data_IF_599596017284
#
_entry.id   IF_599596017284
#
_cell.length_a   1.000
_cell.length_b   1.000
_cell.length_c   1.000
_cell.angle_alpha   90.00
_cell.angle_beta   90.00
_cell.angle_gamma   90.00
#
_symmetry.space_group_name_H-M   'P 1'
#
loop_
_entity.id
_entity.type
_entity.pdbx_description
1 polymer ?
#
# COMPACT_ATOMS: atom_id res chain seq x y z
N UNK A 1 -31.55 -21.29 15.79
CA UNK A 1 -31.47 -19.71 15.98
C UNK A 1 -29.87 -19.47 15.82
N UNK A 2 -29.54 -19.07 14.25
CA UNK A 2 -27.88 -18.63 13.80
C UNK A 2 -27.89 -17.43 14.29
N UNK A 3 -27.16 -16.77 15.12
CA UNK A 3 -26.71 -15.31 14.98
C UNK A 3 -26.03 -14.85 13.80
N UNK A 4 -26.72 -13.81 13.30
CA UNK A 4 -26.20 -12.62 12.22
C UNK A 4 -25.16 -12.35 12.70
N UNK A 5 -23.50 -12.34 11.68
CA UNK A 5 -22.50 -11.60 12.04
C UNK A 5 -22.61 -10.39 11.66
N UNK A 6 -22.25 -9.44 12.89
CA UNK A 6 -22.24 -7.75 13.09
C UNK A 6 -21.38 -7.35 11.67
N UNK A 7 -21.81 -6.91 11.01
CA UNK A 7 -20.98 -5.70 10.43
C UNK A 7 -20.03 -5.21 11.15
N UNK A 8 -18.83 -5.18 11.10
CA UNK A 8 -18.13 -4.02 11.32
C UNK A 8 -17.35 -3.26 10.65
N UNK A 9 -17.88 -1.76 11.36
CA UNK A 9 -17.24 -0.52 10.48
C UNK A 9 -15.88 -0.67 10.74
N UNK A 10 -15.07 0.55 9.75
CA UNK A 10 -13.96 0.99 9.69
C UNK A 10 -13.45 1.46 11.07
N UNK A 11 -14.26 2.09 11.72
CA UNK A 11 -14.01 2.22 13.39
C UNK A 11 -14.06 1.60 14.11
N UNK A 12 -14.51 0.19 13.78
CA UNK A 12 -13.88 -0.58 15.17
C UNK A 12 -12.69 -1.51 15.06
N UNK A 13 -12.35 -1.37 13.54
CA UNK A 13 -10.94 -1.84 13.32
C UNK A 13 -9.83 -1.17 13.60
N UNK A 14 -10.17 0.16 13.90
CA UNK A 14 -9.03 1.07 14.24
C UNK A 14 -9.37 1.69 15.79
N UNK A 15 -10.64 1.65 16.43
CA UNK A 15 -10.59 1.76 17.68
C UNK A 15 -9.46 1.42 19.11
N UNK A 16 -8.77 0.20 18.73
CA UNK A 16 -7.97 -1.21 19.61
C UNK A 16 -6.90 -0.61 19.78
N UNK A 17 -5.98 0.44 18.98
CA UNK A 17 -4.84 1.36 18.94
C UNK A 17 -4.60 2.29 19.86
N UNK A 18 -5.00 2.39 20.69
CA UNK A 18 -5.19 3.60 21.58
C UNK A 18 -5.74 3.72 22.91
N UNK A 19 -5.63 2.14 23.80
CA UNK A 19 -5.63 1.88 25.25
C UNK A 19 -4.88 0.70 25.17
N UNK A 20 -3.83 1.44 26.47
CA UNK A 20 -3.32 0.70 27.53
C UNK A 20 -2.20 1.57 27.60
N UNK A 21 -2.20 2.55 28.35
CA UNK A 21 -0.73 2.48 29.47
C UNK A 21 -1.58 3.62 30.67
N UNK A 22 -2.27 2.69 31.84
CA UNK A 22 -2.38 3.04 33.38
C UNK A 22 -1.81 3.01 34.01
N UNK A 23 -0.31 4.69 33.89
CA UNK A 23 0.43 4.49 35.04
C UNK A 23 0.52 3.94 36.43
N UNK A 24 1.84 2.83 36.75
CA UNK A 24 2.10 2.65 38.54
C UNK A 24 2.86 3.57 38.37
N UNK A 25 2.53 5.08 39.74
CA UNK A 25 2.91 5.64 40.26
C UNK A 25 4.65 4.84 41.28
N UNK A 26 5.34 4.96 41.08
CA UNK A 26 6.83 4.47 41.26
C UNK A 26 7.33 5.93 42.14
N UNK A 27 7.77 5.88 43.52
CA UNK A 27 8.78 7.15 43.68
C UNK A 27 10.35 7.31 43.11
N UNK A 28 10.52 8.26 42.74
CA UNK A 28 11.64 8.90 41.89
C UNK A 28 12.84 8.94 43.15
N UNK A 29 13.73 7.83 43.30
CA UNK A 29 14.92 7.68 43.64
C UNK A 29 16.26 9.08 42.70
N UNK A 30 16.19 9.94 42.62
CA UNK A 30 17.36 10.61 42.03
C UNK A 30 18.64 10.30 42.62
N UNK A 31 19.20 9.81 41.21
CA UNK A 31 20.71 9.44 41.60
C UNK A 31 21.18 9.94 40.23
N UNK A 32 21.89 11.20 39.69
CA UNK A 32 21.88 10.97 38.27
C UNK A 32 23.36 10.90 38.19
N UNK A 33 23.28 9.44 37.23
CA UNK A 33 23.90 8.71 36.51
C UNK A 33 24.11 9.32 35.12
N UNK A 34 24.80 10.17 34.36
CA UNK A 34 25.10 10.42 33.08
C UNK A 34 25.03 9.42 32.50
N UNK A 35 24.42 8.38 32.61
CA UNK A 35 25.16 7.05 31.27
C UNK A 35 25.24 7.46 29.77
N UNK A 36 26.33 7.35 29.23
CA UNK A 36 26.54 7.86 27.89
C UNK A 36 25.62 7.58 27.08
N UNK A 37 24.46 8.13 26.28
CA UNK A 37 24.06 7.86 25.48
C UNK A 37 24.83 7.03 24.52
N UNK A 38 25.11 6.03 24.43
CA UNK A 38 25.80 5.09 23.23
C UNK A 38 25.12 5.50 21.98
N UNK A 39 25.80 6.02 20.98
CA UNK A 39 24.99 6.52 19.78
C UNK A 39 24.55 4.83 19.41
N UNK A 40 23.54 4.64 18.59
CA UNK A 40 22.79 3.21 18.28
C UNK A 40 23.77 3.18 17.26
N UNK A 41 23.92 1.68 17.44
CA UNK A 41 24.94 1.62 15.90
C UNK A 41 23.87 1.47 14.61
N UNK A 42 24.54 1.51 13.18
CA UNK A 42 24.04 1.50 12.04
C UNK A 42 23.28 0.09 11.59
N UNK A 43 22.05 -0.19 11.31
CA UNK A 43 21.72 -1.41 10.95
C UNK A 43 22.31 -1.44 9.98
N UNK A 44 22.00 -3.25 9.53
CA UNK A 44 22.39 -3.53 8.22
C UNK A 44 21.10 -3.23 7.18
N UNK A 45 21.27 -2.03 6.23
CA UNK A 45 20.52 -1.85 5.75
C UNK A 45 20.40 -2.32 4.58
N UNK A 46 19.46 -3.30 3.63
CA UNK A 46 19.88 -3.47 2.25
C UNK A 46 20.17 -2.72 1.21
N UNK A 47 19.27 -1.41 1.11
CA UNK A 47 19.31 -0.75 0.20
C UNK A 47 19.74 0.07 0.67
N UNK A 48 21.41 0.91 -0.22
CA UNK A 48 21.86 2.46 -0.13
C UNK A 48 20.85 3.05 0.51
N UNK A 49 21.39 4.05 1.04
CA UNK A 49 20.93 5.61 1.38
C UNK A 49 20.72 6.26 0.47
N UNK A 50 21.75 6.19 -1.00
CA UNK A 50 21.37 7.12 -2.52
C UNK A 50 21.00 6.06 -2.56
N UNK A 51 20.24 4.98 -3.04
CA UNK A 51 18.85 4.44 -3.68
C UNK A 51 17.75 4.90 -3.12
N UNK A 52 17.73 5.02 -1.76
CA UNK A 52 16.81 5.13 -1.30
C UNK A 52 16.43 6.83 -1.56
N UNK A 53 17.35 7.57 -1.17
CA UNK A 53 17.00 8.82 -1.52
C UNK A 53 16.59 9.38 -3.40
N UNK A 54 17.33 7.82 -4.33
CA UNK A 54 17.13 8.25 -5.49
C UNK A 54 15.05 8.48 -5.66
N UNK A 55 14.95 7.00 -5.09
CA UNK A 55 13.21 6.74 -4.92
C UNK A 55 12.81 7.89 -4.35
N UNK A 56 13.00 8.52 -3.46
CA UNK A 56 12.75 10.35 -2.81
C UNK A 56 12.25 10.97 -3.36
N UNK A 57 13.37 10.90 -4.28
CA UNK A 57 13.73 11.85 -5.55
C UNK A 57 12.02 11.65 -6.54
N UNK A 58 11.35 10.52 -6.69
CA UNK A 58 10.49 10.42 -7.53
C UNK A 58 9.09 11.02 -7.67
N UNK A 59 9.39 11.31 -5.85
CA UNK A 59 8.10 12.15 -5.18
C UNK A 59 6.85 12.68 -5.77
N UNK A 60 6.26 11.89 -6.72
CA UNK A 60 4.44 11.99 -7.31
C UNK A 60 4.17 10.62 -7.89
N UNK A 61 3.18 9.75 -7.85
CA UNK A 61 2.80 8.75 -8.39
C UNK A 61 1.62 8.69 -8.20
N UNK A 62 1.55 7.55 -8.94
CA UNK A 62 -0.25 7.02 -9.00
C UNK A 62 -0.72 5.31 -8.00
N UNK A 63 -1.79 6.01 -7.39
CA UNK A 63 -2.35 4.24 -7.12
C UNK A 63 -3.16 4.29 -7.68
N UNK A 64 -3.33 2.93 -7.90
CA UNK A 64 -4.20 2.38 -9.03
C UNK A 64 -5.23 1.12 -7.81
N UNK A 65 -6.58 1.68 -7.54
CA UNK A 65 -7.00 0.46 -6.77
C UNK A 65 -8.28 0.02 -7.76
N UNK A 66 -8.23 -1.33 -8.15
CA UNK A 66 -9.07 -1.61 -9.18
C UNK A 66 -9.11 -3.16 -9.08
N UNK A 67 -10.13 -3.97 -9.00
CA UNK A 67 -10.77 -5.28 -9.24
C UNK A 67 -11.88 -5.70 -8.43
N UNK A 68 -12.48 -6.79 -8.07
CA UNK A 68 -13.62 -7.01 -7.44
C UNK A 68 -14.37 -6.28 -6.19
N UNK A 69 -13.54 -5.67 -5.67
CA UNK A 69 -13.85 -4.29 -4.96
C UNK A 69 -14.63 -3.43 -5.50
N UNK A 70 -14.22 -3.20 -6.78
CA UNK A 70 -14.60 -1.88 -7.89
C UNK A 70 -16.26 -2.33 -8.20
N UNK A 71 -16.31 -3.78 -8.10
CA UNK A 71 -17.46 -4.36 -8.86
C UNK A 71 -18.65 -3.94 -7.84
N UNK A 72 -18.35 -4.95 -6.32
CA UNK A 72 -18.75 -5.12 -5.20
C UNK A 72 -19.57 -4.20 -5.03
N UNK A 73 -18.58 -3.49 -5.21
CA UNK A 73 -19.03 -1.46 -3.94
C UNK A 73 -18.87 -1.64 -2.34
N UNK A 74 -17.73 -3.10 -2.33
CA UNK A 74 -17.60 -2.59 -0.72
C UNK A 74 -16.22 -2.77 -0.68
N UNK A 75 -15.09 -1.91 -0.26
CA UNK A 75 -13.68 -1.79 -0.53
C UNK A 75 -13.28 -3.10 0.12
N UNK A 76 -13.64 -3.61 1.40
CA UNK A 76 -13.15 -4.67 2.26
C UNK A 76 -14.03 -6.15 2.16
N UNK A 77 -14.56 -6.14 0.49
CA UNK A 77 -15.53 -6.95 -0.26
C UNK A 77 -14.68 -8.46 0.28
N UNK A 78 -16.21 -9.47 0.52
CA UNK A 78 -16.06 -10.58 1.20
C UNK A 78 -15.54 -11.85 0.79
N UNK A 79 -15.37 -11.49 -0.78
CA UNK A 79 -14.70 -12.44 -1.89
C UNK A 79 -15.66 -13.98 -2.14
N UNK A 80 -17.04 -13.54 -1.71
CA UNK A 80 -17.72 -14.35 -2.04
C UNK A 80 -18.70 -14.13 -3.33
N UNK A 81 -18.50 -13.02 -4.47
CA UNK A 81 -18.58 -13.02 -5.51
C UNK A 81 -18.11 -13.84 -6.63
N UNK A 82 -19.00 -14.48 -7.38
CA UNK A 82 -18.01 -15.14 -8.42
C UNK A 82 -17.12 -14.64 -9.46
N UNK A 83 -16.19 -15.08 -10.48
CA UNK A 83 -14.91 -14.41 -10.74
C UNK A 83 -15.67 -13.45 -12.11
N UNK A 84 -16.89 -14.27 -12.72
CA UNK A 84 -17.44 -13.58 -13.39
C UNK A 84 -18.80 -12.37 -13.25
N UNK A 85 -18.24 -11.65 -11.88
CA UNK A 85 -18.88 -10.83 -11.20
C UNK A 85 -17.81 -9.39 -11.50
N UNK A 86 -16.76 -9.78 -11.96
CA UNK A 86 -15.65 -8.92 -12.39
C UNK A 86 -16.00 -8.77 -14.05
N UNK A 87 -16.68 -7.65 -14.31
CA UNK A 87 -16.61 -7.25 -15.79
C UNK A 87 -16.62 -6.09 -16.10
N UNK A 88 -15.13 -5.33 -16.53
CA UNK A 88 -15.25 -3.79 -17.16
C UNK A 88 -15.25 -4.08 -18.73
N UNK A 89 -16.26 -3.08 -19.04
CA UNK A 89 -16.74 -3.38 -20.60
C UNK A 89 -15.92 -2.54 -21.77
N UNK A 90 -14.98 -1.61 -20.76
CA UNK A 90 -14.33 -0.52 -21.44
C UNK A 90 -12.78 -0.68 -21.18
N UNK A 91 -12.20 -1.34 -20.66
CA UNK A 91 -10.93 -1.76 -19.82
C UNK A 91 -9.71 -1.14 -20.97
N UNK A 92 -9.45 0.10 -20.00
CA UNK A 92 -7.91 0.95 -21.11
C UNK A 92 -7.19 0.67 -20.11
N UNK A 93 -6.40 0.11 -19.63
CA UNK A 93 -5.31 0.26 -18.68
C UNK A 93 -4.22 1.37 -19.46
N UNK A 94 -4.31 0.89 -20.92
CA UNK A 94 -3.02 2.40 -21.37
C UNK A 94 -3.43 3.82 -21.09
N UNK A 95 -4.94 3.83 -20.72
CA UNK A 95 -5.38 5.21 -20.41
C UNK A 95 -5.16 5.29 -18.83
N UNK A 96 -4.83 4.42 -18.21
CA UNK A 96 -4.72 4.99 -16.92
C UNK A 96 -3.08 5.49 -16.42
N UNK A 97 -2.42 4.65 -17.36
CA UNK A 97 -0.88 5.11 -17.33
C UNK A 97 -0.82 6.54 -18.16
N UNK A 98 -1.11 6.74 -19.39
CA UNK A 98 -1.21 7.88 -19.95
C UNK A 98 -1.75 9.25 -18.92
N UNK A 99 -2.85 9.04 -18.11
CA UNK A 99 -3.20 9.71 -17.24
C UNK A 99 -2.37 10.23 -16.62
N UNK A 100 -1.58 9.04 -15.88
CA UNK A 100 -0.43 8.84 -14.88
C UNK A 100 0.71 9.80 -15.30
N UNK A 101 1.37 9.47 -16.57
CA UNK A 101 2.21 10.40 -17.40
C UNK A 101 1.99 11.83 -17.30
N UNK A 102 0.49 11.81 -17.88
CA UNK A 102 0.57 13.84 -17.97
C UNK A 102 0.19 14.23 -17.30
N UNK A 103 -0.08 13.65 -16.39
CA UNK A 103 -0.13 14.31 -14.81
C UNK A 103 1.08 14.63 -14.02
N UNK A 104 2.10 13.89 -14.88
CA UNK A 104 3.77 14.45 -14.00
C UNK A 104 4.38 13.44 -13.50
N UNK A 105 3.25 12.00 -12.68
CA UNK A 105 3.80 10.52 -11.65
C UNK A 105 4.78 10.08 -12.52
N UNK A 106 5.75 9.34 -11.54
CA UNK A 106 6.99 8.64 -12.21
C UNK A 106 6.40 7.68 -12.12
N UNK A 107 6.12 7.06 -10.79
CA UNK A 107 5.67 5.35 -11.13
C UNK A 107 4.30 5.01 -10.81
N UNK A 108 3.58 4.07 -10.88
CA UNK A 108 2.23 3.54 -10.33
C UNK A 108 2.27 2.47 -9.80
N UNK A 109 1.50 2.09 -8.39
CA UNK A 109 1.29 1.13 -8.04
C UNK A 109 -0.19 0.63 -8.67
N UNK A 110 -0.41 -0.92 -8.69
CA UNK A 110 -1.55 -1.34 -9.10
C UNK A 110 -2.44 -2.51 -8.15
N UNK A 111 -2.97 -2.80 -7.34
CA UNK A 111 -3.73 -3.90 -7.00
C UNK A 111 -3.48 -4.94 -7.82
N UNK A 112 -2.41 -5.57 -7.61
CA UNK A 112 -2.98 -7.24 -8.37
C UNK A 112 -3.86 -7.85 -7.86
N UNK A 113 -3.90 -7.78 -6.29
CA UNK A 113 -4.88 -8.95 -5.48
C UNK A 113 -5.61 -7.98 -3.91
N UNK A 114 -5.90 -7.24 -3.99
CA UNK A 114 -7.04 -6.64 -2.74
C UNK A 114 -7.22 -7.99 -1.83
N UNK A 115 -7.81 -7.50 -1.01
CA UNK A 115 -8.78 -7.96 0.45
C UNK A 115 -9.83 -9.37 -0.22
N UNK A 116 -10.45 -9.05 -1.63
CA UNK A 116 -11.51 -9.81 -2.09
C UNK A 116 -10.86 -11.08 -2.50
N UNK A 117 -9.47 -11.31 -2.46
CA UNK A 117 -8.34 -12.60 -2.90
C UNK A 117 -8.74 -12.55 -4.40
N UNK A 118 -9.33 -11.52 -5.13
CA UNK A 118 -9.39 -11.82 -7.24
C UNK A 118 -8.32 -11.50 -7.43
N UNK A 119 -6.93 -11.79 -8.59
CA UNK A 119 -6.38 -11.97 -8.78
C UNK A 119 -6.10 -11.20 -10.63
N UNK A 120 -5.79 -10.15 -10.54
CA UNK A 120 -5.81 -9.42 -11.52
C UNK A 120 -4.76 -9.95 -12.51
N UNK A 121 -4.47 -11.75 -12.42
CA UNK A 121 -3.47 -12.04 -13.52
C UNK A 121 -3.82 -13.41 -13.33
N UNK A 122 -4.28 -13.99 -14.79
CA UNK A 122 -4.38 -15.78 -14.86
C UNK A 122 -3.62 -16.67 -13.40
N UNK A 123 -3.94 -16.59 -12.53
CA UNK A 123 -3.03 -17.23 -11.43
C UNK A 123 -3.40 -19.02 -11.65
N UNK A 124 -2.11 -19.26 -11.70
CA UNK A 124 -2.38 -20.80 -11.75
C UNK A 124 -2.47 -21.46 -10.46
N UNK A 125 -2.96 -20.97 -9.27
CA UNK A 125 -3.16 -21.38 -8.09
C UNK A 125 -4.69 -21.35 -7.40
N UNK A 126 -5.16 -20.37 -7.86
CA UNK A 126 -7.01 -20.15 -7.82
C UNK A 126 -7.35 -20.17 -9.25
N UNK A 127 -8.60 -20.46 -9.52
CA UNK A 127 -10.10 -20.10 -10.42
C UNK A 127 -10.61 -18.84 -9.76
N UNK A 128 -9.96 -17.86 -8.99
CA UNK A 128 -10.81 -16.49 -8.55
C UNK A 128 -9.51 -15.35 -9.14
N UNK A 129 -9.73 -15.74 -10.43
CA UNK A 129 -8.59 -14.40 -11.29
C UNK A 129 -9.48 -14.30 -12.54
N UNK A 130 -8.70 -13.05 -13.10
CA UNK A 130 -9.32 -12.82 -14.45
C UNK A 130 -9.47 -13.27 -15.46
N UNK A 131 -8.72 -14.54 -15.63
CA UNK A 131 -8.66 -15.71 -16.56
C UNK A 131 -10.00 -16.41 -16.60
N UNK A 132 -10.99 -16.82 -15.71
CA UNK A 132 -11.96 -16.84 -15.47
C UNK A 132 -13.59 -15.82 -15.24
N UNK A 133 -13.25 -14.77 -15.31
CA UNK A 133 -14.00 -13.80 -15.12
C UNK A 133 -14.59 -13.40 -16.81
N UNK A 134 -15.48 -12.28 -16.74
CA UNK A 134 -16.02 -11.86 -18.13
C UNK A 134 -15.05 -11.24 -19.14
N UNK A 135 -14.41 -10.41 -18.10
CA UNK A 135 -13.41 -9.74 -19.06
C UNK A 135 -11.82 -10.58 -18.33
N UNK A 136 -11.62 -11.07 -19.49
CA UNK A 136 -10.14 -12.45 -19.47
C UNK A 136 -8.57 -11.73 -20.14
N UNK A 137 -8.58 -10.27 -19.76
CA UNK A 137 -7.51 -9.81 -20.10
C UNK A 137 -6.29 -9.86 -18.78
N UNK A 138 -5.63 -10.29 -19.04
CA UNK A 138 -4.25 -10.22 -17.89
C UNK A 138 -3.75 -8.99 -17.98
N UNK A 139 -4.56 -8.00 -16.24
CA UNK A 139 -4.22 -6.57 -16.69
C UNK A 139 -3.06 -6.61 -15.82
N UNK A 140 -2.54 -7.07 -15.58
CA UNK A 140 -1.00 -6.97 -14.92
C UNK A 140 -0.53 -6.79 -15.91
N UNK A 141 -0.26 -7.82 -17.02
CA UNK A 141 0.29 -8.05 -18.02
C UNK A 141 0.26 -6.52 -19.19
N UNK A 142 -1.06 -6.27 -19.39
CA UNK A 142 -1.30 -5.05 -19.67
C UNK A 142 -0.49 -3.64 -19.18
N UNK A 143 -0.63 -3.94 -17.16
CA UNK A 143 0.00 -2.46 -16.95
C UNK A 143 1.31 -2.47 -16.96
N UNK A 144 1.74 -3.31 -17.20
CA UNK A 144 3.72 -3.64 -17.39
C UNK A 144 4.00 -2.87 -18.50
N UNK A 145 3.09 -3.27 -19.64
CA UNK A 145 3.47 -2.83 -20.87
C UNK A 145 2.99 -1.31 -21.23
N UNK A 146 1.71 -0.80 -20.58
CA UNK A 146 1.54 0.38 -20.53
C UNK A 146 3.09 1.24 -20.03
N UNK A 147 3.06 0.84 -18.51
CA UNK A 147 4.06 1.44 -18.46
C UNK A 147 5.71 1.53 -19.11
N UNK A 148 6.18 0.47 -19.21
CA UNK A 148 7.10 0.77 -19.95
C UNK A 148 7.33 1.16 -21.27
N UNK A 149 6.15 1.14 -22.19
CA UNK A 149 5.86 2.15 -23.49
C UNK A 149 5.73 3.72 -23.01
N UNK A 150 5.57 4.13 -21.77
CA UNK A 150 5.22 5.50 -21.38
C UNK A 150 6.04 6.11 -20.57
N UNK A 151 7.38 4.99 -19.92
CA UNK A 151 8.36 5.52 -19.35
C UNK A 151 8.10 6.23 -18.05
N UNK A 152 7.05 4.93 -17.15
CA UNK A 152 6.71 5.27 -15.93
C UNK A 152 7.02 3.66 -15.51
N UNK A 153 7.08 3.95 -14.26
CA UNK A 153 7.93 2.77 -13.37
C UNK A 153 6.95 2.09 -12.64
N UNK A 154 6.40 0.37 -13.16
CA UNK A 154 5.51 -0.30 -12.45
C UNK A 154 6.18 -1.18 -10.87
N UNK A 155 4.64 -0.66 -10.14
CA UNK A 155 5.11 -1.18 -8.75
C UNK A 155 3.78 -2.23 -8.63
N UNK A 156 3.64 -2.71 -7.76
CA UNK A 156 2.89 -4.15 -7.28
C UNK A 156 2.44 -4.17 -5.94
N UNK A 157 1.11 -3.75 -5.63
CA UNK A 157 0.44 -3.79 -4.91
C UNK A 157 -0.24 -4.97 -4.23
N UNK A 158 -0.01 -6.12 -3.10
CA UNK A 158 -0.47 -7.23 -2.74
C UNK A 158 -1.06 -7.35 -1.22
N UNK A 159 -2.24 -7.67 -1.16
CA UNK A 159 -2.75 -7.66 0.28
C UNK A 159 -2.42 -9.35 0.76
N UNK A 160 -2.54 -9.63 2.04
CA UNK A 160 -1.77 -10.77 2.62
C UNK A 160 -3.22 -11.08 3.39
N UNK A 161 -4.01 -10.29 3.46
CA UNK A 161 -5.46 -10.54 3.72
C UNK A 161 -6.08 -10.80 2.72
N UNK A 162 -6.98 -12.21 2.70
CA UNK A 162 -7.76 -12.65 1.78
C UNK A 162 -8.69 -13.21 2.21
N UNK A 163 -9.73 -12.77 2.04
CA UNK A 163 -11.56 -12.99 2.24
C UNK A 163 -11.57 -14.40 1.72
N UNK A 164 -11.05 -14.05 0.17
CA UNK A 164 -11.87 -15.76 -0.76
C UNK A 164 -10.86 -17.01 -0.22
N UNK A 165 -9.71 -16.97 -0.49
CA UNK A 165 -8.89 -18.33 0.40
C UNK A 165 -8.31 -18.57 1.54
N UNK A 166 -9.59 -18.34 2.89
CA UNK A 166 -9.46 -17.98 4.08
C UNK A 166 -8.38 -19.12 4.50
N UNK A 167 -8.66 -20.62 3.93
CA UNK A 167 -7.48 -21.33 4.13
C UNK A 167 -7.38 -22.13 5.49
N UNK A 168 -8.32 -21.98 6.18
CA UNK A 168 -8.15 -22.09 7.56
C UNK A 168 -7.31 -20.92 8.50
N UNK A 169 -6.96 -19.55 7.94
CA UNK A 169 -6.53 -18.68 8.58
C UNK A 169 -7.89 -17.92 9.63
N UNK A 170 -7.45 -17.69 10.95
CA UNK A 170 -7.98 -16.98 12.18
C UNK A 170 -8.93 -16.08 11.92
N UNK A 171 -9.66 -15.59 12.21
CA UNK A 171 -10.44 -14.24 11.92
C UNK A 171 -9.88 -13.89 13.38
N UNK A 172 -9.21 -12.29 12.78
CA UNK A 172 -8.83 -11.82 13.71
C UNK A 172 -9.57 -11.28 15.08
N UNK A 173 -8.50 -11.72 16.18
CA UNK A 173 -9.44 -11.09 17.52
C UNK A 173 -8.95 -9.22 17.52
N UNK A 174 -9.70 -8.78 17.55
CA UNK A 174 -9.47 -7.51 18.17
C UNK A 174 -8.71 -7.05 19.12
N UNK A 175 -8.06 -7.80 19.66
CA UNK A 175 -7.20 -7.59 20.81
C UNK A 175 -5.80 -8.41 20.47
N UNK A 176 -5.66 -8.83 19.45
CA UNK A 176 -4.28 -9.40 19.10
C UNK A 176 -3.67 -9.25 17.61
N UNK A 177 -3.10 -8.16 17.53
CA UNK A 177 -2.36 -7.49 16.60
C UNK A 177 -1.28 -7.80 16.02
N UNK A 178 -0.81 -8.31 17.32
CA UNK A 178 0.93 -9.07 17.26
C UNK A 178 0.83 -10.48 16.85
N UNK A 179 -0.09 -10.98 16.56
CA UNK A 179 -0.48 -12.73 16.73
C UNK A 179 -1.09 -13.10 14.94
N UNK A 180 -0.17 -13.92 14.78
CA UNK A 180 -0.14 -13.93 13.04
C UNK A 180 -1.58 -14.76 12.80
N UNK A 181 -1.98 -14.70 11.38
CA UNK A 181 -4.07 -15.00 11.96
C UNK A 181 -3.34 -16.17 10.51
N UNK A 182 -2.71 -16.29 9.87
CA UNK A 182 -2.41 -16.81 8.55
C UNK A 182 -2.03 -18.41 8.89
N UNK A 183 -2.46 -19.62 8.43
CA UNK A 183 -2.25 -20.84 8.07
C UNK A 183 -0.58 -20.62 7.42
N UNK A 184 -0.25 -21.89 7.93
CA UNK A 184 0.51 -22.27 6.64
C UNK A 184 0.56 -22.72 5.32
N UNK A 185 -1.10 -23.03 5.43
CA UNK A 185 -0.62 -23.27 3.67
C UNK A 185 -1.26 -22.45 3.20
N UNK A 186 -1.76 -21.02 3.66
CA UNK A 186 -2.21 -20.05 3.15
C UNK A 186 -0.66 -18.67 2.47
N UNK A 187 0.69 -19.08 3.78
CA UNK A 187 1.69 -18.58 3.71
C UNK A 187 2.43 -19.27 2.10
N UNK A 188 2.51 -20.33 2.14
CA UNK A 188 2.88 -21.14 0.77
C UNK A 188 1.51 -20.47 -0.52
N UNK A 189 0.72 -20.95 -0.48
CA UNK A 189 -0.40 -19.99 -1.45
C UNK A 189 0.19 -18.78 -1.67
N UNK A 190 0.42 -17.77 -0.82
CA UNK A 190 0.71 -16.35 -0.79
C UNK A 190 2.20 -16.38 -1.64
N UNK A 191 2.88 -16.89 -1.12
CA UNK A 191 4.56 -17.50 -1.84
C UNK A 191 4.02 -17.42 -3.11
N UNK A 192 3.65 -18.39 -3.86
CA UNK A 192 3.49 -19.22 -5.15
C UNK A 192 3.00 -17.95 -5.86
N UNK A 193 1.90 -17.07 -5.02
CA UNK A 193 1.47 -16.08 -6.31
C UNK A 193 2.23 -14.90 -6.33
N UNK A 194 3.12 -14.84 -5.52
CA UNK A 194 3.99 -12.99 -5.53
C UNK A 194 5.00 -14.29 -6.26
N UNK A 195 5.58 -15.16 -6.07
CA UNK A 195 6.64 -15.40 -7.27
C UNK A 195 5.89 -15.85 -8.72
N UNK A 196 4.99 -15.65 -8.92
CA UNK A 196 3.95 -16.03 -10.50
C UNK A 196 4.66 -13.92 -10.69
N UNK A 197 3.89 -13.51 -9.43
CA UNK A 197 3.61 -11.76 -9.95
C UNK A 197 5.72 -11.44 -10.29
N UNK A 198 6.30 -12.00 -9.71
CA UNK A 198 7.85 -11.66 -9.46
C UNK A 198 8.96 -12.19 -10.89
N UNK A 199 8.40 -13.46 -11.15
CA UNK A 199 8.62 -13.99 -12.43
C UNK A 199 8.22 -13.46 -13.55
N UNK A 200 6.83 -13.30 -13.84
CA UNK A 200 6.46 -13.24 -15.31
C UNK A 200 6.07 -11.92 -15.94
N UNK A 201 6.40 -10.77 -14.87
CA UNK A 201 5.98 -9.51 -15.08
C UNK A 201 7.24 -8.66 -15.32
N UNK A 202 8.45 -9.35 -15.68
CA UNK A 202 9.93 -8.48 -15.66
C UNK A 202 10.09 -7.26 -14.23
N UNK A 203 11.09 -6.57 -14.38
CA UNK A 203 11.17 -5.49 -13.54
C UNK A 203 10.36 -4.41 -12.93
N UNK A 204 10.42 -4.86 -11.53
CA UNK A 204 8.72 -4.39 -10.71
C UNK A 204 9.62 -3.69 -9.57
N UNK A 205 9.16 -1.80 -9.80
CA UNK A 205 9.89 -1.11 -9.05
C UNK A 205 9.85 -0.78 -7.25
N UNK A 206 8.67 -1.35 -7.42
CA UNK A 206 7.97 -1.52 -5.64
C UNK A 206 7.27 -2.44 -5.36
N UNK A 207 7.20 -2.86 -4.38
CA UNK A 207 6.52 -4.53 -3.75
C UNK A 207 5.72 -3.60 -2.40
N UNK A 208 4.74 -3.27 -2.57
CA UNK A 208 3.33 -2.82 -1.74
C UNK A 208 2.82 -3.99 -1.01
N UNK A 209 3.28 -4.19 -0.04
CA UNK A 209 2.59 -5.21 1.06
C UNK A 209 1.42 -4.89 2.06
N UNK A 210 -0.03 -5.14 1.45
CA UNK A 210 -0.97 -4.41 2.97
C UNK A 210 -1.13 -5.88 3.60
N UNK A 211 -1.93 -5.22 4.65
CA UNK A 211 -2.23 -5.93 6.28
C UNK A 211 -1.22 -6.91 6.34
N UNK A 212 0.51 -6.38 6.25
CA UNK A 212 1.43 -7.77 6.61
C UNK A 212 1.28 -8.01 8.20
N UNK A 213 0.68 -7.46 9.31
CA UNK A 213 0.70 -7.64 10.66
C UNK A 213 -0.39 -9.43 10.50
N UNK A 214 -0.89 -9.70 9.54
CA UNK A 214 -1.65 -11.32 9.52
C UNK A 214 -0.61 -12.37 9.44
N UNK A 215 0.81 -11.71 8.68
CA UNK A 215 1.77 -12.74 8.46
C UNK A 215 2.81 -12.71 9.88
N UNK A 216 3.23 -13.83 10.46
CA UNK A 216 4.23 -14.11 11.40
C UNK A 216 5.58 -13.15 11.17
N UNK A 217 6.06 -12.95 12.10
CA UNK A 217 7.18 -11.85 11.43
C UNK A 217 8.68 -12.75 11.05
N UNK A 218 8.73 -14.08 11.37
CA UNK A 218 9.65 -15.00 10.22
C UNK A 218 9.34 -15.04 9.11
N UNK A 219 8.02 -15.36 8.63
CA UNK A 219 7.62 -15.26 7.69
C UNK A 219 7.97 -14.05 6.85
N UNK A 220 7.34 -12.72 7.26
CA UNK A 220 7.52 -11.64 6.71
C UNK A 220 9.12 -10.98 6.25
N UNK A 221 10.09 -11.66 7.52
CA UNK A 221 11.44 -11.73 7.09
C UNK A 221 11.65 -12.87 5.81
N UNK A 222 11.18 -13.74 5.62
CA UNK A 222 11.26 -14.27 4.58
C UNK A 222 10.85 -14.24 3.32
N UNK A 223 9.50 -13.41 3.14
CA UNK A 223 8.71 -12.80 2.09
C UNK A 223 9.60 -11.45 1.71
N UNK A 224 10.31 -10.52 2.39
CA UNK A 224 10.92 -9.43 2.30
C UNK A 224 12.47 -9.87 1.59
N UNK A 225 13.07 -10.49 2.30
CA UNK A 225 14.31 -11.54 1.80
C UNK A 225 14.05 -11.69 -0.18
N UNK A 226 12.87 -12.82 -0.66
CA UNK A 226 12.45 -13.41 -1.64
C UNK A 226 12.11 -12.06 -2.85
N UNK A 227 11.18 -11.21 -2.28
CA UNK A 227 11.06 -10.42 -3.20
C UNK A 227 12.19 -9.39 -3.51
N UNK A 228 13.19 -8.70 -2.28
CA UNK A 228 14.37 -8.28 -2.80
C UNK A 228 15.18 -9.26 -3.62
N UNK A 229 15.26 -10.77 -3.67
CA UNK A 229 16.15 -11.48 -4.18
C UNK A 229 16.03 -11.30 -5.52
N UNK A 230 14.78 -11.06 -5.85
CA UNK A 230 14.45 -11.42 -7.57
C UNK A 230 14.05 -10.06 -8.09
N UNK A 231 14.15 -8.86 -7.26
CA UNK A 231 14.39 -7.31 -7.58
C UNK A 231 15.23 -6.99 -6.90
N UNK A 232 16.59 -6.97 -7.08
CA UNK A 232 17.67 -6.41 -5.86
C UNK A 232 17.00 -4.68 -5.25
N UNK A 233 17.17 -4.11 -6.57
CA UNK A 233 16.72 -2.70 -6.97
C UNK A 233 15.20 -1.93 -6.32
N UNK A 234 14.51 -3.05 -5.76
CA UNK A 234 12.86 -2.64 -6.06
C UNK A 234 12.98 -2.28 -4.23
N UNK A 235 12.33 -1.43 -4.01
CA UNK A 235 11.67 -0.98 -2.78
C UNK A 235 10.80 -2.08 -2.23
N UNK A 236 10.95 -2.64 -1.41
CA UNK A 236 9.70 -3.32 -0.52
C UNK A 236 8.68 -2.65 0.45
N UNK A 237 7.90 -2.85 0.74
CA UNK A 237 6.98 -1.93 1.71
C UNK A 237 5.93 -3.01 2.41
N UNK A 238 5.94 -2.93 3.80
CA UNK A 238 5.69 -3.46 4.53
C UNK A 238 4.53 -2.51 4.82
N UNK A 239 2.95 -2.15 4.78
CA UNK A 239 2.07 -1.03 5.17
C UNK A 239 2.06 -1.16 6.38
N UNK A 240 2.16 -0.13 7.23
CA UNK A 240 1.81 0.20 8.80
C UNK A 240 0.54 0.96 8.83
N UNK A 241 -0.48 0.79 8.11
CA UNK A 241 -1.56 1.39 8.21
C UNK A 241 -1.73 2.79 8.29
N UNK A 242 -3.10 2.96 8.56
CA UNK A 242 -3.83 4.70 8.70
C UNK A 242 -2.82 5.12 9.93
N UNK A 243 -2.29 6.42 9.37
CA UNK A 243 -1.73 7.08 10.58
C UNK A 243 -0.75 8.41 9.69
N UNK A 244 0.16 9.05 10.74
CA UNK A 244 0.73 10.40 10.11
C UNK A 244 2.09 10.05 9.89
N UNK A 245 2.88 8.92 10.08
CA UNK A 245 4.26 8.12 9.86
C UNK A 245 4.88 8.30 11.50
N UNK A 246 4.70 9.19 12.49
CA UNK A 246 5.14 9.90 13.81
C UNK A 246 5.34 8.44 14.36
N UNK A 247 4.89 7.27 14.42
CA UNK A 247 4.80 5.73 14.86
C UNK A 247 5.03 5.03 13.77
N UNK A 248 5.81 3.64 14.36
CA UNK A 248 5.97 2.64 13.44
C UNK A 248 5.67 0.86 14.76
N UNK A 249 5.06 0.55 14.22
CA UNK A 249 4.94 -1.03 15.29
C UNK A 249 5.95 -1.66 14.38
N UNK A 250 6.76 -2.50 14.75
CA UNK A 250 7.96 -3.14 14.40
C UNK A 250 7.42 -5.08 14.39
N UNK A 251 6.52 -4.83 15.27
CA UNK A 251 5.68 -6.62 15.36
C UNK A 251 4.62 -6.33 14.02
N UNK A 252 4.04 -5.28 13.36
CA UNK A 252 2.84 -5.35 12.43
C UNK A 252 4.09 -5.36 10.97
N UNK A 253 4.97 -4.37 10.86
CA UNK A 253 5.21 -4.20 9.76
C UNK A 253 6.66 -3.75 9.38
N UNK A 254 7.42 -4.53 9.93
CA UNK A 254 8.81 -4.66 9.86
C UNK A 254 9.03 -6.45 9.15
N UNK A 255 9.72 -6.15 8.47
CA UNK A 255 10.63 -5.70 8.09
C UNK A 255 10.38 -4.77 7.11
N UNK A 256 10.74 -3.37 6.43
CA UNK A 256 10.37 -2.33 5.59
C UNK A 256 11.77 -1.42 4.90
N UNK A 257 11.40 -0.72 3.90
CA UNK A 257 12.31 -0.14 2.91
C UNK A 257 11.82 1.48 3.36
N UNK A 258 10.25 1.56 3.48
CA UNK A 258 9.49 2.73 3.52
C UNK A 258 8.71 2.74 4.56
N UNK A 259 8.24 3.64 5.28
CA UNK A 259 7.05 4.31 6.13
C UNK A 259 5.97 4.88 5.46
N UNK A 260 4.97 3.70 5.13
CA UNK A 260 3.52 4.33 4.80
C UNK A 260 3.00 5.72 5.44
N UNK A 261 2.34 6.40 5.29
CA UNK A 261 1.37 7.59 6.02
C UNK A 261 0.21 7.64 5.35
N UNK A 262 -0.81 6.47 5.95
CA UNK A 262 -1.61 6.34 5.29
C UNK A 262 -2.91 7.50 5.34
N UNK A 263 -4.11 8.41 4.60
CA UNK A 263 -4.95 9.08 5.37
C UNK A 263 -4.58 10.39 6.07
N UNK A 264 -3.24 10.46 6.21
CA UNK A 264 -2.85 11.50 6.54
C UNK A 264 -1.70 12.39 5.69
N UNK A 265 -1.38 13.50 6.22
CA UNK A 265 0.17 13.92 5.50
C UNK A 265 0.88 13.93 6.97
N UNK A 266 2.17 13.82 6.38
CA UNK A 266 3.45 14.04 7.85
C UNK A 266 2.71 14.71 8.54
N UNK A 267 3.81 14.28 10.00
CA UNK A 267 3.28 15.31 10.92
C UNK A 267 3.83 16.65 10.91
N UNK A 268 3.27 17.76 11.38
CA UNK A 268 3.36 19.03 10.99
C UNK A 268 4.31 20.03 11.95
N UNK A 269 4.70 19.14 12.94
CA UNK A 269 6.05 19.30 14.02
C UNK A 269 7.23 19.30 13.49
N UNK A 270 7.22 18.28 12.93
CA UNK A 270 8.51 18.08 12.41
C UNK A 270 8.94 17.45 10.78
N UNK A 271 9.64 17.67 10.13
CA UNK A 271 9.97 16.93 8.76
C UNK A 271 9.76 15.51 8.92
N UNK A 272 9.22 15.02 7.84
CA UNK A 272 8.91 13.27 8.52
C UNK A 272 10.80 12.81 8.82
N UNK A 273 11.03 12.20 10.07
CA UNK A 273 12.12 11.61 10.52
C UNK A 273 12.14 10.24 9.84
N UNK A 274 13.79 10.45 9.05
CA UNK A 274 13.89 9.48 8.02
C UNK A 274 14.52 8.38 8.76
N UNK A 275 15.42 9.09 9.88
CA UNK A 275 15.96 7.73 10.67
C UNK A 275 15.45 7.07 12.13
N UNK A 276 15.16 6.29 11.95
CA UNK A 276 14.27 5.56 12.93
C UNK A 276 15.29 4.28 13.47
N UNK A 277 15.17 4.39 14.76
CA UNK A 277 15.70 3.37 15.81
C UNK A 277 15.06 1.93 15.83
N UNK A 278 15.24 1.04 15.63
CA UNK A 278 14.64 -0.73 15.25
C UNK A 278 15.72 -1.20 16.17
N UNK A 279 15.16 -1.92 17.23
CA UNK A 279 15.90 -2.79 18.24
C UNK A 279 16.95 -2.95 18.59
N UNK A 280 17.36 -1.02 18.69
CA UNK A 280 18.24 -0.57 19.02
C UNK A 280 19.53 -0.10 17.67
N UNK A 281 19.09 -0.36 16.75
CA UNK A 281 19.84 -0.05 15.38
C UNK A 281 19.45 1.15 14.19
N UNK A 282 20.15 1.87 14.02
CA UNK A 282 19.42 3.37 12.88
C UNK A 282 19.35 2.81 12.23
N UNK A 283 17.55 2.55 11.16
CA UNK A 283 17.84 2.69 9.85
C UNK A 283 17.12 4.12 9.17
N UNK A 284 17.53 4.13 8.12
CA UNK A 284 17.31 5.16 7.14
C UNK A 284 15.78 4.99 5.92
N UNK A 285 14.91 5.25 7.24
CA UNK A 285 13.72 4.50 6.18
C UNK A 285 12.80 5.68 6.06
N UNK A 286 12.81 6.46 4.37
CA UNK A 286 11.96 7.55 3.98
C UNK A 286 10.27 7.05 4.14
N UNK A 287 9.50 8.49 3.48
CA UNK A 287 8.25 8.62 3.94
C UNK A 287 7.52 8.08 2.83
N UNK A 288 6.47 7.41 2.80
CA UNK A 288 5.31 7.47 1.50
C UNK A 288 3.91 8.16 1.74
N UNK A 289 3.47 8.87 1.33
CA UNK A 289 2.05 9.19 1.73
C UNK A 289 0.95 8.44 0.71
N UNK A 290 0.05 8.29 1.68
CA UNK A 290 -1.47 7.16 0.16
C UNK A 290 -2.05 8.02 0.68
N UNK A 291 -3.00 8.71 -0.14
CA UNK A 291 -4.40 9.21 0.20
C UNK A 291 -5.37 9.15 -1.53
N UNK A 292 -6.45 8.50 -1.33
CA UNK A 292 -7.41 8.76 -2.37
C UNK A 292 -7.89 10.16 -3.31
N UNK A 293 -7.55 10.60 -4.43
CA UNK A 293 -8.08 11.45 -5.10
C UNK A 293 -9.46 12.29 -4.80
N UNK A 294 -10.08 11.12 -4.51
CA UNK A 294 -11.59 11.15 -3.92
C UNK A 294 -11.33 11.24 -2.07
N UNK A 295 -12.69 10.52 -1.83
CA UNK A 295 -12.88 10.05 -0.11
C UNK A 295 -12.66 8.35 -0.07
N UNK A 296 -13.06 7.47 -1.44
CA UNK A 296 -12.76 6.21 -0.91
C UNK A 296 -11.67 5.75 -2.31
N UNK A 297 -11.04 4.42 -1.53
CA UNK A 297 -9.87 3.78 -2.57
C UNK A 297 -10.58 2.97 -3.68
N UNK A 298 -11.47 2.67 -3.32
CA UNK A 298 -12.22 2.12 -4.62
C UNK A 298 -13.05 2.92 -5.59
N UNK A 299 -13.46 2.79 -7.16
CA UNK A 299 -14.69 3.74 -7.46
C UNK A 299 -15.58 3.44 -6.73
N UNK A 300 -16.37 4.63 -6.54
CA UNK A 300 -17.69 4.68 -5.73
C UNK A 300 -18.58 5.73 -6.24
N UNK A 301 -20.06 5.50 -7.10
CA UNK A 301 -20.59 6.23 -7.77
C UNK A 301 -20.65 7.73 -7.06
N UNK A 302 -20.66 8.72 -7.58
CA UNK A 302 -20.74 10.53 -6.67
C UNK A 302 -19.47 10.32 -5.99
N UNK A 303 -18.76 9.74 -5.84
CA UNK A 303 -17.49 10.21 -5.07
C UNK A 303 -16.49 11.33 -5.99
N UNK A 304 -16.66 12.21 -5.56
CA UNK A 304 -15.77 13.78 -6.15
C UNK A 304 -14.18 13.80 -5.88
N UNK A 305 -13.45 14.07 -6.93
CA UNK A 305 -12.40 14.66 -6.70
C UNK A 305 -12.29 15.49 -5.48
N UNK A 306 -11.09 15.88 -4.67
CA UNK A 306 -10.74 16.92 -4.16
C UNK A 306 -10.68 18.17 -4.27
N UNK A 307 -10.70 19.58 -3.95
CA UNK A 307 -10.41 20.54 -4.73
C UNK A 307 -8.78 20.86 -5.32
N UNK A 308 -8.91 21.81 -5.89
CA UNK A 308 -7.52 21.96 -6.51
C UNK A 308 -6.58 22.33 -5.64
N UNK A 309 -7.09 22.86 -4.63
CA UNK A 309 -6.10 23.63 -3.66
C UNK A 309 -5.59 22.41 -2.40
N UNK A 310 -6.52 21.76 -2.28
CA UNK A 310 -6.25 20.42 -1.55
C UNK A 310 -5.46 19.51 -2.07
N UNK A 311 -5.48 19.24 -3.43
CA UNK A 311 -4.64 18.14 -3.96
C UNK A 311 -3.03 18.84 -4.46
N UNK A 312 -3.01 20.01 -4.38
CA UNK A 312 -2.08 21.21 -4.59
C UNK A 312 -1.61 21.30 -3.26
N UNK A 313 -2.25 21.42 -2.07
CA UNK A 313 -1.44 21.53 -0.45
C UNK A 313 -1.02 20.15 -0.24
N UNK A 314 -2.36 18.94 -0.43
CA UNK A 314 -1.30 17.20 -0.34
C UNK A 314 0.23 17.53 -1.11
N UNK A 315 0.21 17.61 -2.46
CA UNK A 315 1.74 17.75 -3.16
C UNK A 315 2.47 18.40 -2.52
N UNK A 316 2.22 19.20 -1.70
CA UNK A 316 3.15 20.57 -1.40
C UNK A 316 3.88 20.68 0.08
N UNK A 317 2.96 20.07 0.79
CA UNK A 317 3.02 19.74 2.14
C UNK A 317 3.93 18.44 1.90
N UNK A 318 3.76 17.02 1.41
CA UNK A 318 4.88 16.00 1.07
C UNK A 318 5.75 16.38 0.59
N UNK A 319 5.80 16.92 -0.28
CA UNK A 319 7.28 17.59 -0.83
C UNK A 319 8.05 18.38 0.25
N UNK A 320 7.65 19.22 0.74
CA UNK A 320 8.51 20.13 1.80
C UNK A 320 8.83 19.26 2.84
N UNK A 321 8.12 18.44 3.26
CA UNK A 321 8.06 17.63 4.36
C UNK A 321 9.15 16.29 3.96
N UNK A 322 9.26 15.84 2.91
CA UNK A 322 10.50 14.81 2.63
C UNK A 322 9.76 13.55 2.17
N UNK A 323 8.87 13.51 1.65
CA UNK A 323 7.84 12.02 1.39
C UNK A 323 7.18 12.46 -0.01
N UNK A 324 7.04 11.11 -0.58
CA UNK A 324 6.71 11.10 -1.73
C UNK A 324 4.96 10.48 -1.52
N UNK A 325 4.20 11.23 -2.48
CA UNK A 325 2.68 11.65 -2.69
C UNK A 325 1.97 10.46 -3.79
N UNK A 326 1.68 9.22 -2.89
CA UNK A 326 1.08 8.13 -3.72
C UNK A 326 -0.18 8.85 -3.97
N UNK A 327 -1.27 9.09 -4.88
CA UNK A 327 -1.88 9.63 -4.96
C UNK A 327 -3.30 8.40 -5.72
N UNK A 328 -3.74 7.90 -4.83
CA UNK A 328 -4.85 7.01 -5.65
C UNK A 328 -5.85 7.78 -6.15
N UNK A 329 -6.27 6.61 -7.44
CA UNK A 329 -6.86 7.33 -9.02
C UNK A 329 -7.68 5.92 -9.15
N UNK A 330 -8.52 5.59 -8.78
CA UNK A 330 -9.43 4.57 -8.77
C UNK A 330 -10.27 4.28 -10.59
N UNK A 331 -10.30 3.34 -11.57
CA UNK A 331 -10.85 3.26 -12.42
C UNK A 331 -12.24 2.97 -12.07
N UNK A 332 -13.28 3.17 -13.08
CA UNK A 332 -14.37 3.10 -12.60
C UNK A 332 -15.30 2.08 -12.79
N UNK A 333 -16.40 1.11 -12.51
CA UNK A 333 -16.58 -0.46 -12.97
C UNK A 333 -16.40 -0.56 -14.75
N UNK A 334 -16.51 0.39 -15.74
CA UNK A 334 -16.20 0.15 -16.80
C UNK A 334 -15.10 0.10 -17.16
N UNK A 335 -14.16 0.32 -16.73
CA UNK A 335 -12.16 0.28 -16.63
C UNK A 335 -11.72 1.24 -16.98
N UNK A 336 -12.31 2.97 -16.52
CA UNK A 336 -11.64 3.91 -17.16
C UNK A 336 -11.28 4.85 -16.02
N UNK A 337 -10.47 5.69 -15.96
CA UNK A 337 -10.57 6.83 -14.61
C UNK A 337 -11.49 7.92 -15.27
N UNK A 338 -12.40 7.68 -14.23
CA UNK A 338 -13.22 8.91 -14.56
C UNK A 338 -12.89 10.36 -15.19
N UNK A 339 -13.26 10.92 -16.33
CA UNK A 339 -13.02 12.19 -16.83
C UNK A 339 -12.74 13.31 -15.58
N UNK A 340 -13.97 13.57 -14.72
CA UNK A 340 -13.46 14.40 -13.13
C UNK A 340 -12.31 14.04 -13.39
N UNK A 341 -11.72 13.10 -12.63
CA UNK A 341 -10.54 12.93 -12.18
C UNK A 341 -9.26 13.15 -12.66
N UNK A 342 -9.49 12.94 -14.41
CA UNK A 342 -8.58 13.21 -14.92
C UNK A 342 -8.54 14.94 -15.32
N UNK A 343 -9.13 15.59 -14.97
CA UNK A 343 -9.77 17.14 -15.07
C UNK A 343 -8.78 17.38 -13.88
N UNK A 344 -9.01 17.16 -12.76
CA UNK A 344 -8.29 17.64 -11.21
C UNK A 344 -6.73 17.29 -11.53
N UNK A 345 -6.64 15.99 -12.00
CA UNK A 345 -4.87 15.63 -11.87
C UNK A 345 -4.56 16.50 -13.32
N UNK A 346 -4.99 17.24 -14.03
CA UNK A 346 -4.12 17.96 -15.31
C UNK A 346 -4.28 19.26 -14.59
N UNK A 347 -5.52 19.81 -13.76
CA UNK A 347 -5.23 21.01 -13.02
C UNK A 347 -4.30 21.24 -12.03
N UNK A 348 -3.77 20.02 -11.28
CA UNK A 348 -2.95 20.23 -10.36
C UNK A 348 -1.98 20.35 -11.43
N UNK A 349 -1.27 19.25 -12.20
CA UNK A 349 -0.38 19.40 -12.95
C UNK A 349 0.41 20.94 -13.68
N UNK A 350 -0.87 21.43 -14.27
CA UNK A 350 -1.02 23.12 -14.64
C UNK A 350 -0.72 24.12 -13.08
N UNK A 351 -1.02 23.67 -12.08
CA UNK A 351 -0.70 23.99 -11.15
C UNK A 351 1.00 24.52 -10.63
N UNK A 352 1.31 23.27 -10.76
CA UNK A 352 2.64 22.48 -10.29
C UNK A 352 3.70 23.19 -11.63
N UNK A 353 3.34 22.88 -12.88
CA UNK A 353 4.02 24.04 -14.35
C UNK A 353 4.02 25.20 -13.44
N UNK A 354 3.08 25.86 -13.30
CA UNK A 354 3.05 27.58 -13.04
C UNK A 354 4.10 27.52 -11.46
N UNK A 355 4.26 26.70 -10.61
CA UNK A 355 5.17 26.71 -9.49
C UNK A 355 6.74 26.59 -9.87
N UNK A 356 7.35 26.16 -11.44
CA UNK A 356 8.12 25.52 -11.69
C UNK A 356 8.45 24.15 -11.31
N UNK A 357 7.54 22.98 -10.95
CA UNK A 357 7.72 21.60 -9.96
C UNK A 357 7.55 20.64 -10.94
#
# INVERSE_FOLDING_TARGET
>A
MWHNPQSYSRRDFFRIGSAACAGALIPALSSGENFPRTQSEKGNQRLSIERLQSWEKLGYAMFIHFGMSTFDGDELSKGDKPASFYNPTKLDVDQWISVARDAGMKYVVLTTKHVAGFCLWPSKLTDYHVGNSSNRTDVVEKFVKACEAKGVLPAFYYCSWDNHHLMGSLTPSATHFTEAYTTAAYREFQWKQLEELATNYGKIMEWWIDIPGVLPRDYRNDLYRFLSGKHPDSIVIMNHGIGDGSTFSIDYAWPTDVITIERFLPNSATKHEKWREIEGKKYYIPGEVCDPIGKEWFFKEGDQARSDEELLGMYLVCRSRGTNLLLDVPPDKTGVIPQPFVKSLMQLRKNLDRLGM
#
